data_IF_209277394058
#
_entry.id   IF_209277394058
#
_cell.length_a   1.000
_cell.length_b   1.000
_cell.length_c   1.000
_cell.angle_alpha   90.00
_cell.angle_beta   90.00
_cell.angle_gamma   90.00
#
_symmetry.space_group_name_H-M   'P 1'
#
loop_
_entity.id
_entity.type
_entity.pdbx_description
1 polymer ?
#
# COMPACT_ATOMS: atom_id res chain seq x y z
N UNK A 1 -19.47 -13.00 -1.24
CA UNK A 1 -20.22 -13.40 -2.77
C UNK A 1 -19.04 -12.83 -3.90
N UNK A 2 -17.58 -12.97 -3.90
CA UNK A 2 -16.90 -11.39 -4.49
C UNK A 2 -15.72 -12.32 -5.43
N UNK A 3 -16.10 -13.41 -5.79
CA UNK A 3 -15.48 -14.40 -7.41
C UNK A 3 -15.73 -13.70 -8.21
N UNK A 4 -16.97 -13.34 -8.94
CA UNK A 4 -16.93 -12.38 -10.16
C UNK A 4 -16.21 -11.52 -10.60
N UNK A 5 -15.92 -10.31 -9.87
CA UNK A 5 -15.49 -9.69 -9.54
C UNK A 5 -14.46 -9.69 -9.70
N UNK A 6 -13.53 -9.64 -9.18
CA UNK A 6 -12.34 -10.48 -9.32
C UNK A 6 -11.60 -11.08 -10.00
N UNK A 7 -12.25 -12.14 -10.68
CA UNK A 7 -12.50 -13.02 -11.72
C UNK A 7 -11.98 -11.72 -13.05
N UNK A 8 -13.25 -11.38 -13.13
CA UNK A 8 -13.18 -10.44 -14.41
C UNK A 8 -12.42 -9.47 -14.07
N UNK A 9 -11.46 -8.38 -13.34
CA UNK A 9 -10.27 -7.81 -13.26
C UNK A 9 -9.46 -8.40 -13.55
N UNK A 10 -9.24 -9.83 -12.87
CA UNK A 10 -7.82 -10.70 -13.43
C UNK A 10 -7.92 -10.93 -14.57
N UNK A 11 -8.89 -11.24 -15.46
CA UNK A 11 -9.08 -11.95 -16.82
C UNK A 11 -8.90 -10.22 -17.72
N UNK A 12 -8.93 -9.45 -17.54
CA UNK A 12 -8.76 -8.44 -18.22
C UNK A 12 -7.30 -7.77 -18.04
N UNK A 13 -6.86 -8.02 -17.16
CA UNK A 13 -5.30 -8.01 -17.36
C UNK A 13 -4.23 -9.32 -18.24
N UNK A 14 -4.80 -10.11 -17.46
CA UNK A 14 -4.40 -11.57 -18.76
C UNK A 14 -5.29 -11.17 -20.28
N UNK A 15 -6.03 -10.84 -20.65
CA UNK A 15 -6.39 -10.40 -21.78
C UNK A 15 -5.41 -9.34 -22.68
N UNK A 16 -4.79 -8.73 -21.94
CA UNK A 16 -4.23 -7.25 -22.32
C UNK A 16 -2.59 -7.94 -22.61
N UNK A 17 -2.36 -9.14 -22.29
CA UNK A 17 -0.79 -9.68 -21.75
C UNK A 17 0.01 -8.95 -21.01
N UNK A 18 -0.97 -8.05 -20.05
CA UNK A 18 0.01 -7.43 -18.79
C UNK A 18 0.99 -8.10 -18.63
N UNK A 19 2.55 -7.40 -18.89
CA UNK A 19 3.95 -7.73 -18.20
C UNK A 19 5.05 -6.77 -18.42
N UNK A 20 5.50 -7.06 -17.59
CA UNK A 20 6.73 -6.41 -16.72
C UNK A 20 6.25 -5.01 -16.45
N UNK A 21 5.03 -4.63 -15.59
CA UNK A 21 4.27 -3.65 -15.41
C UNK A 21 4.87 -2.89 -14.29
N UNK A 22 4.85 -1.58 -13.75
CA UNK A 22 5.52 -1.16 -12.92
C UNK A 22 4.33 -0.76 -11.61
N UNK A 23 3.78 -1.31 -10.51
CA UNK A 23 3.54 -1.58 -9.46
C UNK A 23 3.98 0.39 -8.39
N UNK A 24 2.95 1.02 -8.41
CA UNK A 24 2.65 1.75 -7.29
C UNK A 24 2.47 1.49 -5.67
N UNK A 25 3.28 1.31 -5.40
CA UNK A 25 2.86 1.13 -3.86
C UNK A 25 2.99 2.33 -2.52
N UNK A 26 1.38 2.75 -2.52
CA UNK A 26 1.03 3.68 -1.82
C UNK A 26 0.16 4.12 -0.34
N UNK A 27 0.16 4.87 0.14
CA UNK A 27 -0.78 4.87 1.18
C UNK A 27 -1.78 5.02 0.42
N UNK A 28 -3.06 4.95 0.98
CA UNK A 28 -4.75 5.21 0.06
C UNK A 28 -5.83 5.40 1.72
N UNK A 29 -6.21 4.21 2.14
CA UNK A 29 -7.29 4.11 3.04
C UNK A 29 -6.59 4.31 4.35
N UNK A 30 -5.39 3.73 4.62
CA UNK A 30 -3.98 4.30 5.50
C UNK A 30 -2.49 4.82 5.15
N UNK A 31 -2.13 4.94 6.61
CA UNK A 31 -0.92 5.44 6.52
C UNK A 31 -0.13 6.85 7.44
N UNK A 32 0.15 7.44 7.31
CA UNK A 32 1.00 8.25 8.29
C UNK A 32 -0.35 9.81 8.56
N UNK A 33 -1.07 10.05 8.07
CA UNK A 33 -2.38 10.55 7.82
C UNK A 33 -3.48 10.30 8.79
N UNK A 34 -3.58 8.60 8.61
CA UNK A 34 -4.64 7.97 10.04
C UNK A 34 -3.90 7.83 10.81
N UNK A 35 -2.95 7.68 11.33
CA UNK A 35 -2.01 7.32 12.64
C UNK A 35 -1.82 8.67 13.24
N UNK A 36 -1.52 9.81 12.23
CA UNK A 36 -1.70 11.00 13.32
C UNK A 36 -2.65 11.52 13.95
N UNK A 37 -3.59 11.20 13.15
CA UNK A 37 -5.23 11.61 13.47
C UNK A 37 -5.72 10.55 14.01
N UNK A 38 -4.95 9.26 14.46
CA UNK A 38 -5.46 8.60 15.59
C UNK A 38 -4.42 9.23 17.38
N UNK A 39 -3.95 9.40 17.17
CA UNK A 39 -2.87 10.15 17.95
C UNK A 39 -3.83 11.55 18.38
N UNK A 40 -4.19 12.52 17.07
CA UNK A 40 -4.54 13.48 17.51
C UNK A 40 -6.35 13.50 18.22
N UNK A 41 -6.53 12.22 18.01
CA UNK A 41 -8.53 11.98 18.51
C UNK A 41 -7.56 11.09 19.89
N UNK A 42 -6.74 10.56 20.15
CA UNK A 42 -6.73 9.29 21.02
C UNK A 42 -7.10 8.33 20.87
N UNK A 43 -7.40 7.76 19.75
CA UNK A 43 -8.68 7.12 19.27
C UNK A 43 -7.48 5.82 18.77
N UNK A 44 -6.94 5.20 19.02
CA UNK A 44 -6.41 3.66 18.00
C UNK A 44 -6.88 3.01 17.39
N UNK A 45 -8.40 2.22 17.68
CA UNK A 45 -9.32 1.47 17.16
C UNK A 45 -9.72 2.38 15.63
N UNK A 46 -9.28 1.49 14.23
CA UNK A 46 -9.44 2.31 13.26
C UNK A 46 -10.90 1.84 12.77
N UNK A 47 -11.56 0.97 13.39
CA UNK A 47 -12.81 0.82 13.42
C UNK A 47 -14.46 1.94 13.12
N UNK A 48 -13.31 2.15 14.76
CA UNK A 48 -13.86 3.24 15.70
C UNK A 48 -13.54 4.74 15.20
N UNK A 49 -12.48 4.82 15.06
CA UNK A 49 -11.69 6.38 14.73
C UNK A 49 -12.47 6.46 13.18
N UNK A 50 -12.63 5.48 12.51
CA UNK A 50 -13.42 5.90 10.77
C UNK A 50 -15.04 6.06 11.06
N UNK A 51 -15.92 5.49 12.35
CA UNK A 51 -16.87 5.68 12.31
C UNK A 51 -17.58 6.93 13.03
N UNK A 52 -17.03 7.48 14.44
CA UNK A 52 -16.76 8.53 15.29
C UNK A 52 -16.36 10.10 13.91
N UNK A 53 -15.57 9.63 13.05
CA UNK A 53 -14.32 10.53 12.34
C UNK A 53 -14.63 10.60 10.64
N UNK A 54 -15.51 10.27 10.14
CA UNK A 54 -15.73 9.63 9.05
C UNK A 54 -15.44 10.99 7.83
N UNK A 55 -15.75 12.16 8.46
CA UNK A 55 -15.68 13.10 7.24
C UNK A 55 -14.43 13.50 7.88
N UNK A 56 -13.72 13.49 8.75
CA UNK A 56 -12.56 13.92 8.76
C UNK A 56 -11.30 12.96 8.42
N UNK A 57 -11.62 12.04 8.53
CA UNK A 57 -10.89 10.31 7.92
C UNK A 57 -11.28 10.80 6.45
N UNK A 58 -12.20 11.00 5.65
CA UNK A 58 -12.29 11.12 3.94
C UNK A 58 -11.13 12.86 3.82
N UNK A 59 -11.78 13.87 4.27
CA UNK A 59 -10.85 14.64 4.29
C UNK A 59 -9.81 15.03 4.40
N UNK A 60 -8.80 14.43 5.24
CA UNK A 60 -7.43 14.78 6.35
C UNK A 60 -6.83 13.33 5.52
N UNK A 61 -7.33 12.29 5.57
CA UNK A 61 -6.32 11.14 5.06
C UNK A 61 -6.68 10.60 4.07
N UNK A 62 -7.88 10.32 3.61
CA UNK A 62 -8.29 9.47 1.92
C UNK A 62 -7.90 10.12 0.84
N UNK A 63 -8.85 11.35 0.60
CA UNK A 63 -8.72 12.32 0.03
C UNK A 63 -7.12 12.81 -0.45
N UNK A 64 -6.75 13.18 0.77
CA UNK A 64 -4.77 13.87 0.11
C UNK A 64 -3.97 12.37 -0.37
N UNK A 65 -4.48 11.19 0.07
CA UNK A 65 -3.36 10.15 0.20
C UNK A 65 -4.09 9.59 -1.33
N UNK A 66 -5.25 9.50 -1.95
CA UNK A 66 -5.18 9.57 -2.90
C UNK A 66 -5.01 10.00 -4.04
N UNK A 67 -5.32 11.90 -3.86
CA UNK A 67 -4.53 12.52 -4.55
C UNK A 67 -2.71 12.48 -4.51
N UNK A 68 -1.57 12.02 -3.69
CA UNK A 68 -0.95 11.64 -3.49
C UNK A 68 -0.42 10.12 -4.33
N UNK A 69 -1.09 9.39 -4.30
CA UNK A 69 -0.83 8.87 -5.35
C UNK A 69 -0.79 8.86 -6.83
N UNK A 70 -2.24 9.69 -6.75
CA UNK A 70 -2.71 9.40 -8.40
C UNK A 70 -0.91 10.23 -9.05
N UNK A 71 -0.35 11.31 -7.84
CA UNK A 71 0.56 12.26 -7.90
C UNK A 71 2.03 11.12 -8.25
N UNK A 72 1.87 10.80 -7.67
CA UNK A 72 3.19 9.35 -7.53
C UNK A 72 3.23 8.33 -9.29
N UNK A 73 2.19 8.25 -8.91
CA UNK A 73 1.62 7.23 -10.60
C UNK A 73 2.48 8.09 -11.62
N UNK A 74 1.69 9.21 -11.76
CA UNK A 74 2.12 10.11 -12.62
C UNK A 74 3.56 10.64 -13.11
N UNK A 75 4.44 10.63 -11.90
CA UNK A 75 5.22 11.03 -11.74
C UNK A 75 6.48 9.44 -12.47
N UNK A 76 5.96 8.42 -11.93
CA UNK A 76 6.47 7.58 -12.68
C UNK A 76 6.33 7.04 -14.18
N UNK A 77 4.89 7.23 -14.49
CA UNK A 77 4.69 7.31 -16.17
C UNK A 77 5.75 8.15 -16.56
N UNK A 78 5.65 9.24 -16.25
CA UNK A 78 6.68 10.33 -16.71
C UNK A 78 8.36 9.88 -16.67
N UNK A 79 8.84 9.18 -15.79
CA UNK A 79 9.85 8.63 -15.70
C UNK A 79 9.91 7.37 -16.94
N UNK A 80 9.12 6.62 -16.76
CA UNK A 80 9.03 5.39 -17.05
C UNK A 80 8.52 5.24 -19.01
N UNK A 81 8.55 6.03 -19.80
CA UNK A 81 8.22 6.14 -20.83
C UNK A 81 7.84 4.49 -21.98
N UNK A 82 6.37 4.48 -22.02
CA UNK A 82 6.47 3.05 -22.69
C UNK A 82 5.72 1.56 -21.88
N UNK A 83 6.12 2.43 -20.66
CA UNK A 83 5.95 0.91 -19.31
C UNK A 83 4.46 1.16 -18.82
N UNK A 84 3.39 0.00 -18.53
CA UNK A 84 2.43 -0.02 -18.27
C UNK A 84 2.57 0.18 -16.68
N UNK A 85 2.35 1.21 -15.88
CA UNK A 85 2.06 2.04 -14.75
C UNK A 85 0.47 1.40 -13.79
N UNK A 86 0.74 0.56 -12.91
CA UNK A 86 -0.83 0.47 -11.95
C UNK A 86 0.14 1.20 -11.11
N UNK A 87 -1.88 2.00 -10.79
CA UNK A 87 -1.99 2.92 -9.46
C UNK A 87 -3.01 2.12 -9.00
N UNK A 88 -3.07 1.22 -7.99
CA UNK A 88 -4.24 0.68 -6.89
C UNK A 88 -5.41 1.71 -6.98
N UNK A 89 -4.77 3.06 -6.14
CA UNK A 89 -5.81 3.84 -6.14
C UNK A 89 -6.89 4.42 -6.85
N UNK A 90 -6.64 3.67 -7.92
CA UNK A 90 -7.74 3.33 -8.99
C UNK A 90 -8.68 2.53 -9.15
N UNK A 91 -8.31 1.60 -8.44
CA UNK A 91 -9.42 0.74 -8.45
C UNK A 91 -10.36 1.05 -7.56
N UNK A 92 -11.56 1.22 -8.28
CA UNK A 92 -13.11 1.37 -8.22
C UNK A 92 -13.75 -0.13 -8.89
N UNK A 93 -13.52 -0.77 -8.35
CA UNK A 93 -14.24 -2.24 -9.04
C UNK A 93 -15.92 -2.17 -8.26
N UNK A 94 -16.97 -2.31 -8.40
CA UNK A 94 -18.44 -2.37 -8.00
C UNK A 94 -18.07 -3.71 -7.33
N UNK A 95 -18.65 -4.35 -5.91
CA UNK A 95 -18.28 -5.73 -5.64
C UNK A 95 -17.80 -6.21 -5.23
N UNK A 96 -16.12 -5.49 -4.56
CA UNK A 96 -15.04 -5.53 -4.43
C UNK A 96 -14.40 -5.23 -2.93
N UNK A 97 -14.58 -6.16 -2.05
CA UNK A 97 -15.25 -5.62 -0.41
C UNK A 97 -13.13 -5.86 -0.48
N UNK A 98 -12.50 -5.36 0.55
CA UNK A 98 -11.22 -4.69 1.39
C UNK A 98 -10.74 -5.93 1.30
N UNK A 99 -10.92 -7.55 1.77
CA UNK A 99 -10.24 -8.96 1.44
C UNK A 99 -10.34 -9.18 0.03
N UNK A 100 -10.88 -8.69 -1.20
CA UNK A 100 -10.91 -8.99 -2.36
C UNK A 100 -10.15 -7.97 -3.06
N UNK A 101 -9.94 -7.11 -2.66
CA UNK A 101 -8.72 -5.94 -2.97
C UNK A 101 -7.44 -6.62 -2.75
N UNK A 102 -7.23 -7.39 -1.65
CA UNK A 102 -5.92 -6.92 -0.97
C UNK A 102 -5.61 -8.60 -2.35
N UNK A 103 -6.84 -9.87 -2.02
CA UNK A 103 -6.46 -10.55 -3.38
C UNK A 103 -5.86 -10.46 -4.91
N UNK A 104 -6.78 -8.93 -5.09
CA UNK A 104 -6.44 -8.39 -6.40
C UNK A 104 -4.78 -8.24 -6.76
N UNK A 105 -4.90 -7.11 -5.98
CA UNK A 105 -3.53 -6.40 -5.75
C UNK A 105 -2.41 -7.65 -5.16
N UNK A 106 -2.33 -8.27 -4.88
CA UNK A 106 -1.35 -9.60 -4.60
C UNK A 106 -0.78 -10.50 -6.38
N UNK A 107 -2.77 -10.61 -6.16
CA UNK A 107 -2.44 -11.23 -7.78
C UNK A 107 -1.75 -10.46 -9.06
N UNK A 108 -2.24 -9.37 -9.03
CA UNK A 108 -1.39 -8.44 -9.94
C UNK A 108 0.36 -8.00 -9.57
N UNK A 109 0.23 -8.29 -8.15
CA UNK A 109 1.54 -8.22 -7.94
C UNK A 109 2.78 -9.53 -8.79
N UNK A 110 1.82 -10.65 -8.44
CA UNK A 110 2.32 -12.27 -8.89
C UNK A 110 2.65 -12.50 -9.91
N UNK A 111 1.83 -11.78 -10.94
CA UNK A 111 1.37 -12.23 -12.41
C UNK A 111 2.06 -11.34 -13.26
N UNK A 112 1.75 -10.44 -12.78
CA UNK A 112 2.10 -8.92 -13.78
C UNK A 112 3.21 -7.84 -13.40
N UNK A 113 4.32 -8.19 -12.46
CA UNK A 113 4.67 -7.07 -11.92
C UNK A 113 6.68 -7.12 -12.13
N UNK A 114 7.32 -6.25 -12.66
CA UNK A 114 8.40 -6.73 -12.53
C UNK A 114 9.33 -5.53 -11.67
N UNK A 115 8.82 -4.22 -11.51
CA UNK A 115 9.28 -3.18 -10.69
C UNK A 115 8.32 -2.72 -9.60
N UNK A 116 8.45 -2.71 -8.53
CA UNK A 116 7.70 -1.66 -7.56
C UNK A 116 8.32 -0.31 -7.03
N UNK A 117 7.59 1.13 -7.31
CA UNK A 117 7.98 1.89 -6.86
C UNK A 117 7.06 1.97 -5.71
N UNK A 118 8.07 2.42 -4.55
CA UNK A 118 7.22 2.71 -3.25
C UNK A 118 6.98 4.58 -3.06
N UNK A 119 6.11 4.59 -2.95
CA UNK A 119 5.70 6.08 -3.10
C UNK A 119 5.88 6.54 -1.65
N UNK A 120 6.19 8.02 -1.33
CA UNK A 120 6.29 8.72 -0.07
C UNK A 120 5.53 8.55 0.90
N UNK A 121 5.75 7.53 2.41
CA UNK A 121 5.01 7.44 3.21
C UNK A 121 4.28 5.99 3.07
N UNK A 122 4.77 5.49 2.18
CA UNK A 122 4.27 4.21 2.09
C UNK A 122 4.68 2.77 3.41
N UNK A 123 5.72 3.50 4.01
CA UNK A 123 6.04 2.61 5.13
C UNK A 123 5.33 2.79 6.74
N UNK A 124 4.06 4.07 6.61
CA UNK A 124 3.04 3.50 8.02
C UNK A 124 2.20 3.55 6.95
N UNK A 125 1.83 2.92 5.73
CA UNK A 125 0.72 2.25 5.32
C UNK A 125 0.96 0.66 5.42
N UNK A 126 -0.17 -0.35 6.01
CA UNK A 126 -0.30 -1.55 6.07
C UNK A 126 -0.90 -2.16 4.68
N UNK A 127 -1.62 -2.08 3.54
CA UNK A 127 -1.25 -1.84 2.57
C UNK A 127 0.05 -2.14 1.85
N UNK A 128 0.37 -1.14 1.42
CA UNK A 128 1.64 -0.90 0.44
C UNK A 128 2.52 -1.46 1.48
N UNK A 129 2.67 -1.58 2.75
CA UNK A 129 3.92 -2.39 3.60
C UNK A 129 3.48 -3.83 2.93
N UNK A 130 2.74 -4.25 3.15
CA UNK A 130 2.10 -5.72 2.33
C UNK A 130 2.82 -6.30 0.83
N UNK A 131 2.15 -5.00 0.03
CA UNK A 131 2.57 -5.08 -1.14
C UNK A 131 4.54 -4.82 -1.24
N UNK A 132 4.91 -3.93 -0.58
CA UNK A 132 6.54 -4.28 -0.50
C UNK A 132 6.98 -5.06 -0.02
N UNK A 133 6.63 -5.97 0.84
CA UNK A 133 6.95 -7.33 1.33
C UNK A 133 6.59 -8.58 0.77
N UNK A 134 6.05 -8.41 -0.42
CA UNK A 134 5.62 -9.52 -0.94
C UNK A 134 6.55 -9.14 -2.34
N UNK A 135 6.61 -7.85 -2.78
CA UNK A 135 7.63 -7.69 -4.11
C UNK A 135 8.91 -7.89 -3.60
N UNK A 136 9.69 -7.65 -2.58
CA UNK A 136 10.79 -8.27 -1.66
C UNK A 136 10.79 -10.14 -1.69
N UNK A 137 9.96 -10.85 -1.17
CA UNK A 137 9.69 -12.35 -1.19
C UNK A 137 10.14 -12.54 -3.09
N UNK A 138 9.50 -11.84 -3.91
CA UNK A 138 9.50 -12.14 -5.26
C UNK A 138 10.45 -11.67 -5.78
N UNK A 139 11.31 -11.03 -5.21
CA UNK A 139 12.88 -10.29 -5.94
C UNK A 139 12.56 -9.21 -6.46
N UNK A 140 12.02 -8.75 -6.66
CA UNK A 140 11.30 -7.70 -7.21
C UNK A 140 12.14 -6.78 -7.81
N UNK A 141 12.75 -5.57 -8.41
CA UNK A 141 13.38 -4.52 -8.51
C UNK A 141 12.35 -3.57 -7.50
N UNK A 142 13.10 -2.94 -7.03
CA UNK A 142 12.30 -1.75 -6.02
C UNK A 142 12.89 0.01 -6.01
N UNK A 143 12.36 0.70 -6.24
CA UNK A 143 12.37 2.36 -6.59
C UNK A 143 11.77 2.60 -5.02
N UNK A 144 12.09 4.30 -4.74
CA UNK A 144 11.68 5.59 -3.79
C UNK A 144 11.02 6.12 -5.17
N UNK A 145 10.17 7.20 -4.48
CA UNK A 145 9.12 7.97 -4.84
C UNK A 145 9.93 8.67 -6.00
N UNK A 146 11.70 9.12 -5.82
CA UNK A 146 12.17 9.83 -6.53
C UNK A 146 12.92 9.00 -7.45
N UNK A 147 12.61 8.00 -7.41
CA UNK A 147 13.27 6.70 -8.67
C UNK A 147 14.89 6.37 -8.36
N UNK A 148 15.15 6.26 -6.94
CA UNK A 148 16.48 6.00 -6.35
C UNK A 148 15.99 4.49 -6.42
N UNK A 149 17.13 3.55 -6.71
CA UNK A 149 16.81 1.89 -6.50
C UNK A 149 16.72 1.61 -4.90
N UNK A 150 16.32 0.93 -4.20
CA UNK A 150 16.15 0.79 -2.96
C UNK A 150 16.51 -1.40 -3.18
N UNK A 151 17.22 -1.47 -2.29
CA UNK A 151 17.06 -2.51 -2.01
C UNK A 151 16.45 -3.28 -0.70
N UNK A 152 16.12 -4.82 -0.54
CA UNK A 152 15.12 -5.28 0.36
C UNK A 152 15.66 -4.46 2.04
N UNK A 153 16.87 -4.15 2.53
CA UNK A 153 17.34 -3.98 3.17
C UNK A 153 16.99 -2.43 3.93
N UNK A 154 16.91 -1.70 2.77
CA UNK A 154 16.12 -0.27 2.82
C UNK A 154 14.76 -0.24 3.22
N UNK A 155 14.03 -1.22 2.36
CA UNK A 155 12.75 -1.66 2.90
C UNK A 155 12.22 -1.90 4.13
N UNK A 156 13.00 -2.81 4.97
CA UNK A 156 12.84 -3.14 6.29
C UNK A 156 13.63 -1.67 7.40
N UNK A 157 14.43 -1.19 6.70
CA UNK A 157 14.98 -0.32 7.72
C UNK A 157 13.96 0.64 7.39
N UNK A 158 13.79 1.18 6.60
CA UNK A 158 12.10 2.04 6.43
C UNK A 158 11.01 1.56 6.87
N UNK A 159 10.65 0.58 7.42
CA UNK A 159 9.94 0.19 8.19
C UNK A 159 9.95 0.15 9.41
N UNK A 160 11.37 -0.28 10.14
CA UNK A 160 11.79 -0.20 11.75
C UNK A 160 11.62 0.95 11.87
N UNK A 161 12.13 1.72 10.95
CA UNK A 161 12.76 3.51 11.48
C UNK A 161 11.10 3.85 11.41
N UNK A 162 10.50 3.81 10.66
CA UNK A 162 8.67 4.40 10.90
C UNK A 162 7.78 3.45 12.26
N UNK A 163 8.33 2.33 12.65
CA UNK A 163 7.82 2.11 13.87
C UNK A 163 8.24 3.25 15.06
N UNK A 164 9.59 3.08 14.83
CA UNK A 164 10.54 3.56 16.52
C UNK A 164 9.74 5.56 16.16
N UNK A 165 10.09 5.72 15.09
CA UNK A 165 8.77 7.28 14.95
C UNK A 165 7.49 6.86 15.34
N UNK A 166 6.91 6.21 15.94
CA UNK A 166 5.23 6.25 15.73
C UNK A 166 5.50 5.50 17.62
N UNK A 167 6.25 4.98 17.91
CA UNK A 167 6.88 5.15 19.63
C UNK A 167 7.25 6.20 20.33
N UNK A 168 8.36 6.17 19.36
CA UNK A 168 8.41 8.07 20.03
C UNK A 168 7.38 9.22 19.80
N UNK A 169 6.36 9.17 19.19
CA UNK A 169 5.18 10.17 19.04
C UNK A 169 4.18 9.44 20.22
N UNK A 170 4.49 8.41 21.01
CA UNK A 170 3.21 7.85 21.98
C UNK A 170 2.26 7.21 21.31
N UNK A 171 2.63 6.61 20.04
CA UNK A 171 1.56 5.62 19.61
C UNK A 171 1.65 4.04 20.30
N UNK A 172 0.67 3.54 21.09
CA UNK A 172 0.44 2.50 21.41
C UNK A 172 1.27 0.90 20.63
N UNK A 173 2.19 0.48 21.90
CA UNK A 173 3.06 -0.22 20.72
C UNK A 173 2.00 -1.47 20.70
N UNK A 174 0.92 -1.91 21.65
CA UNK A 174 -0.49 -3.03 21.03
C UNK A 174 -0.87 -2.99 19.82
N UNK A 175 -1.20 -1.62 19.82
CA UNK A 175 -1.97 -0.87 18.49
C UNK A 175 -1.06 -0.75 17.16
N UNK A 176 -0.30 -0.59 17.10
CA UNK A 176 0.97 -0.46 16.13
C UNK A 176 1.35 -1.95 15.44
N UNK A 177 1.23 -2.84 16.05
CA UNK A 177 1.89 -4.24 15.97
C UNK A 177 0.12 -4.78 15.50
N UNK A 178 -1.14 -4.53 15.83
CA UNK A 178 -2.58 -4.80 15.01
C UNK A 178 -2.31 -4.03 13.66
N UNK A 179 -2.02 -3.12 13.56
CA UNK A 179 -2.01 -2.20 12.37
C UNK A 179 -1.16 -2.04 11.25
N UNK A 180 0.15 -2.53 11.51
CA UNK A 180 1.21 -3.07 10.78
C UNK A 180 1.77 -4.06 10.59
N UNK A 181 2.45 -5.02 9.16
CA UNK A 181 2.47 -5.99 9.21
C UNK A 181 3.52 -6.01 10.16
N UNK A 182 4.83 -7.27 10.64
CA UNK A 182 5.65 -7.07 11.23
C UNK A 182 7.00 -6.88 11.07
N UNK A 183 7.90 -6.41 11.49
CA UNK A 183 9.37 -5.90 10.33
C UNK A 183 10.20 -7.07 10.20
N UNK A 184 10.07 -8.38 11.85
CA UNK A 184 10.70 -9.31 11.70
C UNK A 184 10.48 -10.49 10.84
N UNK A 185 11.03 -10.90 10.01
CA UNK A 185 10.93 -11.96 9.19
C UNK A 185 10.44 -12.82 10.14
N UNK A 186 8.83 -13.43 9.93
CA UNK A 186 8.49 -14.71 10.26
C UNK A 186 7.97 -15.30 8.65
N UNK A 187 8.74 -16.20 8.57
CA UNK A 187 7.88 -17.38 7.82
C UNK A 187 7.69 -18.11 8.67
N UNK A 188 6.04 -18.08 8.79
CA UNK A 188 4.75 -18.89 9.52
C UNK A 188 3.47 -18.32 9.04
N UNK A 189 2.50 -18.50 8.19
CA UNK A 189 1.56 -19.64 8.24
C UNK A 189 1.15 -20.49 7.23
N UNK A 190 1.40 -21.56 7.11
CA UNK A 190 1.46 -22.76 6.15
C UNK A 190 -0.69 -22.89 6.04
#
# INVERSE_FOLDING_TARGET
>A
MHRPALSAALQAFASIELKNAIYVACPISSGRRELDLMLAASQFDRSVLRADLVHRWEREVLEPNRSDARAAATRTRARYPGHNVINPSEFNIDGLDQPGYDVLCERIIRGHVARIVLADGWEFSRGARVEALLGAELGLAFEDGAGRSMGEHDIWAACEKSEAALLDAGFPEDRMRDLLPPTSGVAAVG
#
